data_IF_904086037953
#
_entry.id   IF_904086037953
#
_cell.length_a   1.000
_cell.length_b   1.000
_cell.length_c   1.000
_cell.angle_alpha   90.00
_cell.angle_beta   90.00
_cell.angle_gamma   90.00
#
_symmetry.space_group_name_H-M   'P 1'
#
loop_
_entity.id
_entity.type
_entity.pdbx_description
1 polymer ?
#
# COMPACT_ATOMS: atom_id res chain seq x y z
N UNK A 1 -24.68 -26.88 -61.23
CA UNK A 1 -24.01 -28.15 -60.87
C UNK A 1 -22.16 -27.95 -60.97
N UNK A 2 -21.74 -28.74 -59.98
CA UNK A 2 -20.67 -29.01 -59.47
C UNK A 2 -19.10 -27.92 -59.50
N UNK A 3 -18.22 -28.12 -58.89
CA UNK A 3 -17.37 -28.83 -58.03
C UNK A 3 -16.23 -28.47 -57.47
N UNK A 4 -15.99 -27.96 -56.07
CA UNK A 4 -14.96 -28.33 -55.20
C UNK A 4 -13.47 -28.85 -55.92
N UNK A 5 -12.77 -28.10 -54.37
CA UNK A 5 -11.18 -29.10 -54.35
C UNK A 5 -9.91 -28.25 -54.46
N UNK A 6 -8.83 -28.39 -53.18
CA UNK A 6 -7.64 -28.56 -53.12
C UNK A 6 -7.17 -27.15 -52.92
N UNK A 7 -6.72 -26.60 -51.86
CA UNK A 7 -6.08 -27.01 -50.59
C UNK A 7 -4.12 -26.66 -50.96
N UNK A 8 -3.52 -26.69 -50.38
CA UNK A 8 -1.84 -27.08 -49.94
C UNK A 8 -1.45 -25.61 -50.63
N UNK A 9 0.05 -25.45 -50.20
CA UNK A 9 0.65 -25.19 -48.89
C UNK A 9 2.16 -24.63 -49.58
N UNK A 10 2.93 -24.05 -48.52
CA UNK A 10 3.93 -23.53 -48.06
C UNK A 10 5.38 -23.45 -49.46
N UNK A 11 5.73 -22.25 -49.71
CA UNK A 11 7.06 -22.13 -49.76
C UNK A 11 7.59 -20.95 -49.08
N UNK A 12 8.66 -20.74 -48.14
CA UNK A 12 9.92 -20.16 -47.63
C UNK A 12 9.98 -18.87 -48.67
N UNK A 13 10.69 -17.84 -48.02
CA UNK A 13 12.00 -17.86 -47.13
C UNK A 13 12.43 -16.45 -46.78
N UNK A 14 13.10 -16.58 -46.04
CA UNK A 14 13.92 -15.41 -45.00
C UNK A 14 14.57 -13.82 -46.29
N UNK A 15 14.22 -12.68 -45.27
CA UNK A 15 15.26 -11.93 -45.81
C UNK A 15 15.85 -11.22 -44.88
N UNK A 16 16.88 -11.37 -44.62
CA UNK A 16 17.30 -10.49 -43.30
C UNK A 16 17.45 -8.71 -43.45
N UNK A 17 17.55 -8.19 -42.32
CA UNK A 17 18.00 -6.94 -42.20
C UNK A 17 18.28 -6.34 -40.81
N UNK A 18 19.77 -6.14 -40.98
CA UNK A 18 20.12 -5.06 -40.19
C UNK A 18 20.28 -5.16 -38.44
N UNK A 19 21.43 -5.19 -37.95
CA UNK A 19 22.32 -5.42 -36.77
C UNK A 19 22.20 -3.81 -36.39
N UNK A 20 21.63 -3.04 -35.57
CA UNK A 20 22.40 -2.04 -34.47
C UNK A 20 23.26 -2.75 -33.49
N UNK A 21 24.33 -2.35 -33.71
CA UNK A 21 25.45 -2.88 -32.02
C UNK A 21 25.63 -1.79 -31.44
N UNK A 22 25.77 -2.09 -30.34
CA UNK A 22 26.05 -1.24 -29.20
C UNK A 22 26.05 -0.20 -28.30
N UNK A 23 25.59 -0.44 -27.30
CA UNK A 23 24.83 0.68 -26.05
C UNK A 23 24.74 -0.39 -24.88
N UNK A 24 25.61 -0.64 -24.04
CA UNK A 24 25.77 -1.75 -23.17
C UNK A 24 24.90 -0.90 -22.23
N UNK A 25 23.78 -1.31 -21.84
CA UNK A 25 23.31 -1.42 -20.01
C UNK A 25 22.51 -2.35 -20.23
N UNK A 26 22.77 -3.69 -19.07
CA UNK A 26 22.47 -4.95 -19.00
C UNK A 26 21.20 -4.15 -18.02
N UNK A 27 19.91 -3.79 -18.14
CA UNK A 27 19.15 -3.49 -17.24
C UNK A 27 18.82 -5.14 -16.81
N UNK A 28 19.08 -5.54 -15.69
CA UNK A 28 18.48 -6.96 -14.99
C UNK A 28 16.43 -6.69 -15.56
N UNK A 29 16.52 -7.46 -16.13
CA UNK A 29 14.65 -7.74 -16.11
C UNK A 29 14.36 -7.63 -15.08
N UNK A 30 13.52 -6.76 -14.66
CA UNK A 30 12.92 -6.98 -13.34
C UNK A 30 12.44 -8.32 -13.33
N UNK A 31 12.66 -8.91 -12.35
CA UNK A 31 11.94 -10.20 -11.64
C UNK A 31 10.46 -9.89 -11.95
N UNK A 32 9.91 -10.79 -12.76
CA UNK A 32 8.35 -10.78 -12.65
C UNK A 32 7.80 -11.27 -11.62
N UNK A 33 7.37 -10.68 -10.28
CA UNK A 33 7.13 -10.84 -9.00
C UNK A 33 5.79 -12.13 -9.74
N UNK A 34 5.82 -13.33 -9.26
CA UNK A 34 4.71 -14.01 -9.61
C UNK A 34 3.48 -13.82 -8.60
N UNK A 35 2.15 -13.93 -9.20
CA UNK A 35 0.79 -13.31 -8.34
C UNK A 35 1.54 -14.28 -7.09
N UNK A 36 1.38 -15.24 -7.00
CA UNK A 36 1.45 -15.86 -5.92
C UNK A 36 2.52 -15.50 -4.59
N UNK A 37 3.49 -15.21 -5.43
CA UNK A 37 4.44 -13.86 -4.41
C UNK A 37 3.95 -12.27 -3.91
N UNK A 38 2.65 -12.49 -4.34
CA UNK A 38 1.92 -10.97 -3.28
C UNK A 38 1.05 -11.03 -2.58
N UNK A 39 1.18 -10.99 -0.82
CA UNK A 39 0.34 -10.88 -0.35
C UNK A 39 -0.90 -9.81 -0.48
N UNK A 40 -2.03 -10.42 -0.91
CA UNK A 40 -2.82 -9.49 -1.14
C UNK A 40 -4.01 -9.34 -0.05
N UNK A 41 -4.28 -8.34 0.29
CA UNK A 41 -5.73 -7.99 0.83
C UNK A 41 -6.17 -7.09 0.31
N UNK A 42 -7.77 -7.85 -0.07
CA UNK A 42 -8.63 -6.60 -0.50
C UNK A 42 -9.32 -6.00 0.34
N UNK A 43 -10.18 -5.00 -0.07
CA UNK A 43 -10.76 -4.05 0.31
C UNK A 43 -11.25 -3.71 2.05
N UNK A 44 -10.68 -3.40 2.52
CA UNK A 44 -10.38 -2.90 4.02
C UNK A 44 -11.64 -1.64 4.23
N UNK A 45 -13.10 -2.06 4.72
CA UNK A 45 -14.00 -1.12 4.78
C UNK A 45 -14.31 -1.02 5.81
N UNK A 46 -13.92 0.71 6.18
CA UNK A 46 -14.73 1.34 7.57
C UNK A 46 -15.78 2.03 7.64
N UNK A 47 -16.52 1.78 8.73
CA UNK A 47 -17.58 2.47 8.58
C UNK A 47 -17.66 3.74 10.24
N UNK A 48 -16.49 4.71 10.67
CA UNK A 48 -16.34 5.48 11.09
C UNK A 48 -15.65 6.30 10.20
N UNK A 49 -16.18 7.44 10.52
CA UNK A 49 -15.65 8.68 9.66
C UNK A 49 -13.69 8.30 9.92
N UNK A 50 -12.99 9.08 8.86
CA UNK A 50 -11.57 9.65 9.29
C UNK A 50 -11.51 10.85 10.37
N UNK A 51 -11.12 10.95 11.59
CA UNK A 51 -10.97 12.43 12.39
C UNK A 51 -9.92 12.70 11.53
N UNK A 52 -9.46 14.58 11.92
CA UNK A 52 -8.79 14.95 11.77
C UNK A 52 -8.13 15.14 13.24
N UNK A 53 -6.92 14.38 13.27
CA UNK A 53 -5.83 14.75 14.79
C UNK A 53 -5.31 15.97 14.41
N UNK A 54 -5.56 16.90 15.58
CA UNK A 54 -4.37 17.82 15.71
C UNK A 54 -4.55 18.02 17.73
N UNK A 55 -3.51 18.35 18.29
CA UNK A 55 -2.96 19.10 19.03
C UNK A 55 -3.97 19.87 19.48
N UNK A 56 -4.77 19.57 21.35
CA UNK A 56 -5.19 20.33 21.66
C UNK A 56 -5.01 22.00 21.97
N UNK A 57 -5.73 23.12 21.18
CA UNK A 57 -5.31 24.19 21.32
C UNK A 57 -4.44 25.02 19.98
N UNK A 58 -4.35 24.42 19.62
CA UNK A 58 -3.13 24.11 17.88
C UNK A 58 -4.45 24.17 16.82
N UNK A 59 -3.54 25.07 15.51
CA UNK A 59 -4.33 24.12 14.67
C UNK A 59 -3.22 23.36 13.42
N UNK A 60 -3.88 22.28 13.13
CA UNK A 60 -3.12 21.40 12.69
C UNK A 60 -2.26 22.21 11.14
N UNK A 61 -2.67 23.26 10.77
CA UNK A 61 -2.28 23.99 9.27
C UNK A 61 -0.67 24.67 9.48
N UNK A 62 0.10 24.20 10.69
CA UNK A 62 0.61 24.64 10.81
C UNK A 62 2.33 23.52 11.23
N UNK A 63 1.31 22.43 11.38
CA UNK A 63 2.38 21.48 11.57
C UNK A 63 2.34 19.97 11.00
N UNK A 64 2.98 19.61 10.15
CA UNK A 64 2.50 18.53 8.90
C UNK A 64 1.96 17.28 9.83
N UNK A 65 2.74 16.91 10.13
CA UNK A 65 3.09 15.26 11.62
C UNK A 65 1.64 15.14 12.61
N UNK A 66 0.99 16.68 12.70
CA UNK A 66 0.07 17.13 13.29
C UNK A 66 -1.58 16.82 12.29
N UNK A 67 -1.18 17.62 10.98
CA UNK A 67 -2.21 17.36 10.14
C UNK A 67 -2.42 15.98 9.71
N UNK A 68 -3.11 15.18 10.53
CA UNK A 68 -3.27 13.65 10.12
C UNK A 68 -4.74 13.19 10.08
N UNK A 69 -5.39 12.58 8.80
CA UNK A 69 -6.58 11.93 9.06
C UNK A 69 -6.10 10.40 9.71
N UNK A 70 -6.82 10.37 10.96
CA UNK A 70 -6.31 9.02 12.19
C UNK A 70 -8.03 8.05 11.96
N UNK A 71 -8.39 7.04 11.79
CA UNK A 71 -9.22 6.07 12.14
C UNK A 71 -9.00 4.64 13.10
N UNK A 72 -9.22 4.03 13.65
CA UNK A 72 -9.34 2.98 14.65
C UNK A 72 -10.91 2.34 14.53
N UNK A 73 -10.59 1.29 14.17
CA UNK A 73 -12.00 0.27 13.95
C UNK A 73 -11.78 -0.68 13.72
N UNK A 74 -12.13 -1.79 14.70
CA UNK A 74 -12.55 -3.32 14.25
C UNK A 74 -10.67 -3.81 14.15
N UNK A 75 -10.21 -3.55 15.23
CA UNK A 75 -8.62 -4.11 14.62
C UNK A 75 -7.50 -2.94 13.96
N UNK A 76 -8.81 -2.49 13.03
CA UNK A 76 -7.52 -1.40 11.76
C UNK A 76 -7.73 0.07 12.07
N UNK A 77 -6.30 0.28 12.51
CA UNK A 77 -5.92 1.72 12.97
C UNK A 77 -5.25 1.83 11.33
N UNK A 78 -5.32 3.30 10.63
CA UNK A 78 -5.20 3.56 9.84
C UNK A 78 -4.59 5.50 10.14
N UNK A 79 -3.17 5.95 10.02
CA UNK A 79 -2.89 6.76 10.35
C UNK A 79 -2.30 7.55 8.83
N UNK A 80 -2.67 8.81 8.43
CA UNK A 80 -2.46 9.58 7.30
C UNK A 80 -1.93 11.02 7.71
N UNK A 81 -0.72 11.32 6.89
CA UNK A 81 -0.23 12.60 7.38
C UNK A 81 -0.32 13.52 6.08
N UNK A 82 -0.79 14.34 6.41
CA UNK A 82 -0.66 15.63 5.22
C UNK A 82 0.03 16.63 5.66
N UNK A 83 0.69 17.28 4.40
CA UNK A 83 1.59 18.83 4.65
C UNK A 83 0.52 19.62 5.34
N UNK A 84 0.28 20.83 5.46
CA UNK A 84 -0.21 21.50 6.34
C UNK A 84 -1.39 21.92 5.93
N UNK A 85 -2.04 21.84 5.00
CA UNK A 85 -3.23 22.30 3.99
C UNK A 85 -4.13 21.36 3.55
N UNK A 86 -4.75 20.42 3.74
CA UNK A 86 -5.69 19.62 3.49
C UNK A 86 -6.96 20.42 2.77
N UNK A 87 -7.03 20.41 1.64
CA UNK A 87 -8.61 20.89 1.10
C UNK A 87 -9.50 19.96 1.60
N UNK A 88 -10.47 20.49 2.38
CA UNK A 88 -11.84 20.07 2.62
C UNK A 88 -12.88 19.33 1.75
N UNK A 89 -12.09 19.12 0.84
CA UNK A 89 -12.56 18.03 -0.38
C UNK A 89 -12.54 17.23 -1.10
N UNK A 90 -11.45 16.64 -0.40
CA UNK A 90 -10.54 15.19 -0.18
C UNK A 90 -10.05 15.03 -1.83
N UNK A 91 -10.14 15.80 -2.43
CA UNK A 91 -9.79 15.66 -4.13
C UNK A 91 -8.05 14.42 -4.14
N UNK A 92 -8.53 13.23 -5.22
CA UNK A 92 -7.16 12.31 -4.55
C UNK A 92 -5.70 12.86 -5.15
N UNK A 93 -6.11 13.83 -6.29
CA UNK A 93 -4.82 14.37 -6.88
C UNK A 93 -3.90 15.52 -5.36
N UNK A 94 -5.29 16.58 -5.12
CA UNK A 94 -4.74 17.14 -3.77
C UNK A 94 -4.36 16.50 -2.43
N UNK A 95 -4.73 15.35 -2.08
CA UNK A 95 -4.23 14.27 -1.49
C UNK A 95 -2.61 13.84 -1.12
N UNK A 96 -2.39 13.07 -2.93
CA UNK A 96 -1.57 12.43 -3.52
C UNK A 96 -0.18 13.62 -2.95
N UNK A 97 -0.61 14.75 -3.39
CA UNK A 97 0.50 16.12 -3.46
C UNK A 97 0.25 16.90 -2.01
N UNK A 98 -0.31 16.42 -1.08
CA UNK A 98 0.03 16.67 -0.11
C UNK A 98 0.41 15.52 1.32
N UNK A 99 0.74 14.00 0.91
CA UNK A 99 1.08 13.45 1.32
C UNK A 99 2.33 13.30 2.00
N UNK A 100 2.36 12.43 3.09
CA UNK A 100 3.94 12.36 3.65
C UNK A 100 4.23 11.21 3.87
N UNK A 101 3.57 10.48 4.61
CA UNK A 101 3.58 9.42 5.01
C UNK A 101 2.03 8.44 6.08
N UNK A 102 2.19 7.43 5.99
CA UNK A 102 1.25 6.25 6.09
C UNK A 102 1.54 5.40 7.46
N UNK A 103 0.97 5.62 8.69
CA UNK A 103 1.17 4.14 9.45
C UNK A 103 0.16 3.19 9.05
N UNK A 104 -0.29 2.17 8.84
CA UNK A 104 -1.22 0.97 8.85
C UNK A 104 -1.02 -0.09 9.41
N UNK A 105 -2.00 -0.38 10.46
CA UNK A 105 -2.13 -1.33 11.54
C UNK A 105 -2.99 -2.63 11.20
N UNK A 106 -3.20 -3.74 10.61
CA UNK A 106 -4.20 -4.31 10.29
C UNK A 106 -4.56 -5.82 11.09
N UNK A 107 -5.40 -6.41 11.42
CA UNK A 107 -5.28 -7.37 12.02
C UNK A 107 -4.89 -8.93 10.72
N UNK A 108 -4.11 -9.41 10.59
CA UNK A 108 -3.83 -11.03 10.71
C UNK A 108 -4.08 -12.41 11.06
N UNK A 109 -5.22 -11.98 12.07
CA UNK A 109 -5.36 -13.31 12.72
C UNK A 109 -4.74 -13.66 14.32
N UNK A 110 -4.44 -15.12 13.97
CA UNK A 110 -3.56 -15.54 15.01
C UNK A 110 -1.85 -15.44 14.91
N UNK A 111 -1.49 -15.03 13.25
CA UNK A 111 -0.22 -14.95 13.11
C UNK A 111 0.52 -13.73 14.01
N UNK A 112 -0.41 -12.36 14.19
CA UNK A 112 -0.31 -11.31 14.47
C UNK A 112 -0.40 -9.67 13.69
N UNK A 113 -0.56 -8.66 14.27
CA UNK A 113 -0.93 -7.73 13.04
C UNK A 113 -0.02 -7.19 11.98
N UNK A 114 -0.29 -6.71 10.80
CA UNK A 114 0.47 -6.13 9.85
C UNK A 114 1.18 -4.85 10.76
N UNK A 115 1.74 -4.57 10.31
CA UNK A 115 2.26 -3.29 10.33
C UNK A 115 2.79 -2.67 9.39
N UNK A 116 2.98 -1.72 8.43
CA UNK A 116 3.35 -1.11 7.89
C UNK A 116 3.33 0.25 7.87
N UNK A 117 4.45 0.82 7.60
CA UNK A 117 5.60 2.57 7.50
C UNK A 117 5.19 2.57 5.66
N UNK A 118 4.48 3.33 4.88
CA UNK A 118 4.91 4.18 3.93
C UNK A 118 5.03 5.53 3.47
N UNK A 119 6.03 5.86 3.01
CA UNK A 119 6.35 7.42 2.93
C UNK A 119 6.07 7.85 1.15
N UNK A 120 5.43 8.81 1.16
CA UNK A 120 5.35 9.45 0.08
C UNK A 120 6.74 9.38 -1.07
N UNK A 121 7.74 9.22 -1.05
CA UNK A 121 8.64 9.60 -1.59
C UNK A 121 8.96 7.74 -2.30
N UNK A 122 7.80 6.91 -2.03
CA UNK A 122 8.59 5.68 -2.23
C UNK A 122 7.04 4.98 -3.57
N UNK A 123 6.11 5.84 -3.24
CA UNK A 123 5.00 6.08 -4.47
C UNK A 123 4.55 4.56 -4.15
N UNK A 124 4.28 4.24 -3.00
CA UNK A 124 3.74 2.92 -2.53
C UNK A 124 2.14 3.04 -2.00
N UNK A 125 1.96 4.46 -2.02
CA UNK A 125 0.55 4.78 -1.49
C UNK A 125 0.03 5.65 -2.70
N UNK A 126 -1.47 5.26 -3.37
CA UNK A 126 -2.25 6.19 -4.34
C UNK A 126 -3.41 6.48 -3.69
N UNK A 127 -3.92 7.26 -3.58
CA UNK A 127 -4.94 7.57 -3.93
C UNK A 127 -6.01 7.71 -5.03
N UNK A 128 -6.90 7.22 -4.61
CA UNK A 128 -7.92 6.53 -6.14
C UNK A 128 -9.72 7.24 -5.90
N UNK A 129 -9.90 7.72 -6.64
CA UNK A 129 -11.25 8.32 -7.38
C UNK A 129 -12.27 7.41 -6.15
N UNK A 130 -13.09 7.64 -5.30
CA UNK A 130 -13.87 7.15 -4.25
C UNK A 130 -15.77 7.77 -4.66
N UNK A 131 -16.47 6.77 -3.90
CA UNK A 131 -17.78 7.82 -3.92
C UNK A 131 -18.03 8.46 -2.89
N UNK A 132 -19.17 9.50 -3.02
CA UNK A 132 -19.53 10.32 -2.23
C UNK A 132 -18.94 9.84 -0.56
N UNK A 133 -18.15 11.07 0.07
CA UNK A 133 -17.94 11.00 1.59
C UNK A 133 -17.36 9.94 1.81
N UNK A 134 -16.35 9.29 0.82
CA UNK A 134 -15.39 8.29 0.78
C UNK A 134 -13.83 8.83 0.41
N UNK A 135 -12.87 7.88 1.31
CA UNK A 135 -11.31 8.06 0.54
C UNK A 135 -11.31 6.26 0.43
N UNK A 136 -10.68 6.26 -0.77
CA UNK A 136 -9.98 5.34 -1.44
C UNK A 136 -8.49 5.28 -1.27
N UNK A 137 -7.92 4.62 -0.98
CA UNK A 137 -6.69 4.15 -1.36
C UNK A 137 -5.94 3.11 -1.66
N UNK A 138 -4.71 2.71 -2.33
CA UNK A 138 -4.45 1.34 -3.03
C UNK A 138 -2.43 1.99 -2.34
N UNK A 139 -2.32 0.47 -1.30
CA UNK A 139 -1.14 0.50 -1.37
C UNK A 139 -0.42 -0.96 -1.35
N UNK A 140 0.78 -0.66 -2.42
CA UNK A 140 1.69 -1.58 -2.94
C UNK A 140 3.41 -1.54 -2.63
N UNK A 141 3.64 -2.39 -1.02
CA UNK A 141 4.49 -1.82 -0.11
C UNK A 141 5.28 -3.06 -0.85
N UNK A 142 6.85 -3.00 -0.71
CA UNK A 142 7.52 -3.97 -0.97
C UNK A 142 7.97 -5.09 0.13
N UNK A 143 7.80 -4.85 1.21
CA UNK A 143 8.22 -5.38 2.66
C UNK A 143 6.35 -4.47 3.30
N UNK A 144 6.56 -5.89 4.28
CA UNK A 144 6.00 -5.64 5.49
C UNK A 144 6.04 -6.21 6.96
N UNK A 145 5.68 -5.19 8.45
CA UNK A 145 6.45 -6.02 9.50
C UNK A 145 5.13 -6.75 9.96
N UNK A 146 5.48 -8.03 10.59
CA UNK A 146 4.25 -8.70 10.97
C UNK A 146 4.62 -8.59 12.53
N UNK A 147 3.77 -7.94 13.48
CA UNK A 147 3.95 -7.77 14.97
C UNK A 147 3.13 -8.01 15.86
N UNK A 148 3.50 -9.57 16.43
CA UNK A 148 3.07 -10.15 17.56
C UNK A 148 3.27 -10.25 19.08
N UNK A 149 1.78 -9.85 19.91
CA UNK A 149 2.05 -9.48 21.19
C UNK A 149 2.74 -10.94 22.10
N UNK A 150 3.25 -11.06 22.58
CA UNK A 150 4.01 -12.05 23.39
C UNK A 150 3.79 -12.12 24.61
N UNK A 151 3.66 -13.80 24.84
CA UNK A 151 3.47 -13.46 25.99
C UNK A 151 5.06 -12.68 27.15
N UNK A 152 4.78 -12.21 28.24
CA UNK A 152 5.33 -11.75 28.62
C UNK A 152 6.13 -12.99 30.00
N UNK A 153 5.69 -13.91 30.32
CA UNK A 153 6.43 -14.84 31.01
C UNK A 153 7.24 -15.86 29.74
N UNK A 154 7.39 -15.50 28.21
CA UNK A 154 7.67 -16.27 27.43
C UNK A 154 9.34 -16.58 27.57
N UNK A 155 10.53 -17.48 27.81
CA UNK A 155 11.31 -17.19 27.33
C UNK A 155 11.87 -16.56 26.15
N UNK A 156 11.43 -16.79 25.32
CA UNK A 156 11.41 -15.79 23.62
C UNK A 156 11.24 -14.33 23.82
N UNK A 157 10.74 -13.85 24.90
CA UNK A 157 10.04 -12.15 25.02
C UNK A 157 11.71 -11.83 25.52
N UNK A 158 11.48 -10.77 24.53
CA UNK A 158 12.04 -9.50 24.35
C UNK A 158 11.68 -8.63 24.73
N UNK A 159 11.82 -8.14 26.32
CA UNK A 159 11.10 -6.55 26.53
C UNK A 159 11.87 -5.59 25.69
N UNK A 160 10.88 -4.85 25.61
CA UNK A 160 11.23 -3.37 25.02
C UNK A 160 11.70 -2.81 26.39
N UNK A 161 12.98 -2.28 26.43
CA UNK A 161 13.18 -1.84 27.47
C UNK A 161 12.80 -0.46 28.53
N UNK A 162 11.94 0.02 27.82
CA UNK A 162 11.37 1.40 27.26
C UNK A 162 9.98 1.08 28.39
N UNK A 163 9.28 0.04 27.92
CA UNK A 163 7.34 -0.60 28.55
C UNK A 163 7.35 -1.77 29.14
N UNK A 164 8.36 -2.70 29.25
CA UNK A 164 8.45 -4.14 29.60
C UNK A 164 6.85 -4.79 28.82
N UNK A 165 6.76 -4.40 27.30
CA UNK A 165 5.81 -5.33 26.47
C UNK A 165 6.62 -5.88 26.14
N UNK A 166 6.06 -7.36 25.91
CA UNK A 166 6.39 -8.45 25.09
C UNK A 166 6.09 -8.33 23.94
N UNK A 167 6.85 -8.20 22.41
CA UNK A 167 6.55 -8.60 21.35
C UNK A 167 7.74 -8.92 20.47
N UNK A 168 7.45 -10.08 19.43
CA UNK A 168 7.97 -10.16 18.47
C UNK A 168 7.64 -9.98 17.08
N UNK A 169 8.73 -9.14 16.43
CA UNK A 169 8.50 -8.60 15.25
C UNK A 169 9.20 -9.64 13.77
N UNK A 170 8.75 -9.72 13.15
CA UNK A 170 8.93 -10.26 11.68
C UNK A 170 8.80 -9.64 10.53
N UNK A 171 9.91 -9.47 9.74
CA UNK A 171 10.14 -8.48 8.49
C UNK A 171 9.57 -9.58 7.46
N UNK A 172 8.66 -9.88 6.59
CA UNK A 172 8.40 -10.31 5.04
C UNK A 172 8.78 -9.49 4.46
N UNK A 173 9.99 -10.23 3.44
CA UNK A 173 10.42 -9.14 1.92
C UNK A 173 9.23 -9.65 0.94
N UNK A 174 8.21 -9.70 1.23
CA UNK A 174 7.21 -10.16 0.03
C UNK A 174 6.34 -8.91 0.04
N UNK A 175 6.15 -8.93 -1.52
CA UNK A 175 5.30 -7.73 -1.66
C UNK A 175 3.80 -8.14 -1.29
N UNK A 176 3.21 -6.95 -0.90
CA UNK A 176 1.63 -6.52 0.10
C UNK A 176 0.75 -5.55 -1.09
N UNK A 177 -0.23 -5.74 -1.40
CA UNK A 177 -1.10 -5.41 -2.46
C UNK A 177 -2.26 -5.35 -1.56
N UNK A 178 -2.19 -4.03 -1.11
CA UNK A 178 -3.68 -3.87 -0.20
C UNK A 178 -4.71 -2.69 -0.83
N UNK A 179 -6.29 -2.74 -0.84
CA UNK A 179 -6.73 -1.67 -1.06
C UNK A 179 -7.65 -1.67 -0.20
N UNK A 180 -7.68 0.08 0.56
CA UNK A 180 -8.58 0.79 1.41
C UNK A 180 -10.01 1.62 1.22
N UNK A 181 -10.97 1.55 2.05
CA UNK A 181 -11.69 2.88 1.65
C UNK A 181 -12.26 3.11 3.16
N UNK A 182 -12.31 4.30 3.40
CA UNK A 182 -12.57 4.93 4.65
C UNK A 182 -13.68 6.00 4.34
N UNK A 183 -14.82 6.46 5.44
CA UNK A 183 -15.52 7.42 5.32
C UNK A 183 -14.70 8.46 5.37
N UNK A 184 -14.85 9.53 5.02
CA UNK A 184 -14.09 11.04 4.86
C UNK A 184 -14.99 11.75 5.82
N UNK A 185 -14.28 12.35 6.80
CA UNK A 185 -14.90 13.52 8.25
C UNK A 185 -16.00 13.89 7.43
N UNK A 186 -17.03 14.44 8.55
CA UNK A 186 -17.86 14.96 8.18
C UNK A 186 -16.94 16.40 8.35
N UNK A 187 -18.07 16.98 7.28
CA UNK A 187 -17.99 18.85 7.07
C UNK A 187 -18.17 19.52 8.21
#
# INVERSE_FOLDING_TARGET
MSKLFLMLCCILQAATAMACENGHATRKPAKQVASDDVKQISLVETRKPLTLKCPSGQSCDQHADYHALHVEQNGVEAYLSFKSSLNKRYQPAALQEAFRYADLYLPNGEDGDISLHVEAIDSQLVFLPAGKGRLKLHVLAPSYKVVKQGNSKSTDCRTDDVVGLCQSETVFQQPINLVMEFLLPKP
#
